data_IF_429653858113
#
_entry.id   IF_429653858113
#
_cell.length_a   1.000
_cell.length_b   1.000
_cell.length_c   1.000
_cell.angle_alpha   90.00
_cell.angle_beta   90.00
_cell.angle_gamma   90.00
#
_symmetry.space_group_name_H-M   'P 1'
#
loop_
_entity.id
_entity.type
_entity.pdbx_description
1 polymer ?
#
# COMPACT_ATOMS: atom_id res chain seq x y z
N UNK A 1 -26.65 -1.89 30.24
CA UNK A 1 -25.47 -0.94 30.50
C UNK A 1 -25.63 0.60 29.64
N UNK A 2 -25.24 1.50 30.65
CA UNK A 2 -25.47 2.80 30.10
C UNK A 2 -24.20 3.05 28.95
N UNK A 3 -24.49 3.03 27.46
CA UNK A 3 -23.22 3.62 26.85
C UNK A 3 -22.59 4.80 28.15
N UNK A 4 -21.17 4.45 28.15
CA UNK A 4 -20.38 5.98 28.76
C UNK A 4 -20.02 6.51 27.61
N UNK A 5 -20.04 8.16 27.70
CA UNK A 5 -19.76 9.17 26.56
C UNK A 5 -18.51 8.43 26.20
N UNK A 6 -17.96 8.37 24.68
CA UNK A 6 -16.88 8.00 24.34
C UNK A 6 -15.87 9.55 24.03
N UNK A 7 -16.59 10.78 24.51
CA UNK A 7 -16.20 12.12 25.06
C UNK A 7 -14.73 12.05 26.07
N UNK A 8 -14.71 11.22 26.85
CA UNK A 8 -13.60 10.94 27.82
C UNK A 8 -12.45 10.41 27.54
N UNK A 9 -12.72 9.03 26.80
CA UNK A 9 -11.47 8.64 26.00
C UNK A 9 -10.99 8.52 24.61
N UNK A 10 -11.62 8.97 23.76
CA UNK A 10 -11.13 9.76 22.60
C UNK A 10 -9.83 10.61 22.66
N UNK A 11 -9.51 11.79 23.68
CA UNK A 11 -8.41 12.61 24.09
C UNK A 11 -7.14 12.21 23.83
N UNK A 12 -7.01 10.96 24.31
CA UNK A 12 -5.81 10.44 25.15
C UNK A 12 -5.38 9.37 24.14
N UNK A 13 -4.34 9.44 23.41
CA UNK A 13 -3.76 8.35 22.85
C UNK A 13 -3.71 6.76 23.35
N UNK A 14 -2.89 6.58 24.42
CA UNK A 14 -2.88 5.27 24.87
C UNK A 14 -3.94 4.74 26.15
N UNK A 15 -4.90 5.19 25.58
CA UNK A 15 -6.07 4.95 26.63
C UNK A 15 -7.18 3.97 26.23
N UNK A 16 -7.61 2.99 26.31
CA UNK A 16 -8.27 2.15 25.99
C UNK A 16 -9.61 2.66 26.56
N UNK A 17 -10.55 2.73 25.35
CA UNK A 17 -11.82 2.61 25.81
C UNK A 17 -12.94 1.55 26.46
N UNK A 18 -13.90 1.71 27.03
CA UNK A 18 -14.66 0.48 27.68
C UNK A 18 -14.82 -0.65 27.10
N UNK A 19 -14.91 -0.30 25.39
CA UNK A 19 -15.23 -1.32 24.37
C UNK A 19 -14.09 -2.30 24.16
N UNK A 20 -12.79 -1.92 24.69
CA UNK A 20 -11.22 -1.63 24.16
C UNK A 20 -10.65 -1.56 23.27
N UNK A 21 -11.31 -0.15 22.74
CA UNK A 21 -10.49 0.35 21.04
C UNK A 21 -9.55 1.63 21.54
N UNK A 22 -8.93 1.35 20.46
CA UNK A 22 -7.96 3.10 20.66
C UNK A 22 -8.61 3.92 19.47
N UNK A 23 -9.46 4.65 20.20
CA UNK A 23 -9.81 6.14 18.85
C UNK A 23 -8.87 6.71 18.56
N UNK A 24 -7.75 7.25 18.97
CA UNK A 24 -7.07 7.80 18.11
C UNK A 24 -5.98 7.13 17.03
N UNK A 25 -5.81 5.74 17.01
CA UNK A 25 -5.48 5.00 15.85
C UNK A 25 -6.52 4.86 14.65
N UNK A 26 -8.07 4.52 14.86
CA UNK A 26 -9.11 4.88 14.02
C UNK A 26 -9.07 6.18 13.28
N UNK A 27 -8.82 7.33 14.43
CA UNK A 27 -8.77 8.54 13.48
C UNK A 27 -7.59 9.12 12.51
N UNK A 28 -6.46 8.29 13.42
CA UNK A 28 -5.21 8.19 12.89
C UNK A 28 -5.40 7.79 11.11
N UNK A 29 -6.06 6.72 10.96
CA UNK A 29 -6.66 5.85 9.95
C UNK A 29 -7.21 6.31 9.11
N UNK A 30 -8.12 7.14 9.52
CA UNK A 30 -9.60 7.97 9.21
C UNK A 30 -8.85 9.55 8.51
N UNK A 31 -7.66 9.69 8.94
CA UNK A 31 -7.14 10.77 8.06
C UNK A 31 -6.07 10.56 7.29
N UNK A 32 -5.81 9.47 7.21
CA UNK A 32 -5.05 8.65 5.66
C UNK A 32 -6.35 9.10 4.60
N UNK A 33 -7.45 8.36 4.91
CA UNK A 33 -8.54 8.78 4.14
C UNK A 33 -8.66 9.50 3.14
N UNK A 34 -8.68 10.37 4.13
CA UNK A 34 -9.17 11.84 3.73
C UNK A 34 -8.17 12.70 2.85
N UNK A 35 -7.50 12.14 2.61
CA UNK A 35 -6.36 12.71 1.47
C UNK A 35 -6.79 12.60 -0.14
N UNK A 36 -7.65 11.57 0.05
CA UNK A 36 -8.28 11.49 -1.05
C UNK A 36 -7.04 10.94 -2.45
N UNK A 37 -6.10 10.22 -1.96
CA UNK A 37 -5.22 9.56 -2.77
C UNK A 37 -5.60 8.26 -2.35
N UNK A 38 -5.48 7.48 -3.79
CA UNK A 38 -5.53 6.36 -3.78
C UNK A 38 -3.93 5.49 -3.88
N UNK A 39 -3.22 4.69 -3.36
CA UNK A 39 -2.18 4.09 -4.37
C UNK A 39 -2.48 2.30 -4.48
N UNK A 40 -2.33 1.70 -4.97
CA UNK A 40 -2.22 0.34 -5.67
C UNK A 40 -1.06 -0.09 -5.50
N UNK A 41 -0.63 -1.62 -5.19
CA UNK A 41 0.30 -2.15 -4.97
C UNK A 41 -0.18 -3.88 -5.47
N UNK A 42 0.42 -4.28 -6.88
CA UNK A 42 0.55 -5.51 -7.60
C UNK A 42 2.19 -6.18 -7.55
N UNK A 43 1.88 -7.85 -6.77
CA UNK A 43 2.95 -8.13 -7.18
C UNK A 43 2.90 -9.49 -8.06
N UNK A 44 3.46 -9.24 -9.00
CA UNK A 44 3.93 -10.24 -10.55
C UNK A 44 4.76 -11.83 -9.73
N UNK A 45 4.67 -12.60 -10.64
CA UNK A 45 5.78 -13.99 -10.47
C UNK A 45 7.22 -13.48 -10.35
N UNK A 46 7.57 -12.26 -10.95
CA UNK A 46 9.14 -11.93 -11.51
C UNK A 46 9.50 -10.32 -10.90
N UNK A 47 7.94 -9.98 -10.61
CA UNK A 47 8.07 -8.20 -10.36
C UNK A 47 7.40 -7.44 -9.10
N UNK A 48 7.59 -6.46 -9.06
CA UNK A 48 6.23 -5.61 -8.25
C UNK A 48 6.29 -4.15 -8.58
N UNK A 49 5.26 -3.62 -8.68
CA UNK A 49 4.59 -2.28 -9.19
C UNK A 49 3.92 -1.85 -7.80
N UNK A 50 4.09 -0.43 -8.15
CA UNK A 50 3.18 -0.11 -7.08
C UNK A 50 3.16 1.59 -8.01
N UNK A 51 1.31 2.09 -8.24
CA UNK A 51 0.95 2.39 -8.96
C UNK A 51 0.18 4.02 -8.05
N UNK A 52 0.46 5.03 -8.04
CA UNK A 52 -0.37 6.32 -7.30
C UNK A 52 -0.74 7.00 -7.73
N UNK A 53 -2.04 7.99 -7.65
CA UNK A 53 -2.28 8.99 -7.96
C UNK A 53 -1.47 10.05 -8.11
N UNK A 54 -1.33 10.87 -8.51
CA UNK A 54 -0.30 12.23 -8.68
C UNK A 54 -0.97 13.51 -8.53
N UNK A 55 -1.69 13.37 -7.44
CA UNK A 55 -2.55 14.42 -6.66
C UNK A 55 -2.15 15.04 -5.50
N UNK A 56 -2.30 16.29 -5.11
CA UNK A 56 -2.10 17.14 -4.28
C UNK A 56 -2.96 16.47 -2.87
N UNK A 57 -2.21 16.30 -1.83
CA UNK A 57 -3.05 15.48 -0.39
C UNK A 57 -3.73 16.83 0.51
N UNK A 58 -4.07 17.73 -0.28
CA UNK A 58 -4.38 18.68 0.45
C UNK A 58 -5.78 19.42 0.20
N UNK A 59 -6.59 19.10 0.79
CA UNK A 59 -8.13 19.36 0.66
C UNK A 59 -8.11 21.39 0.69
N UNK A 60 -7.01 21.94 1.53
CA UNK A 60 -7.09 23.24 1.37
C UNK A 60 -6.76 24.16 0.11
N UNK A 61 -6.04 23.86 -0.94
CA UNK A 61 -6.19 24.38 -1.83
C UNK A 61 -6.29 23.28 -3.39
N UNK A 62 -7.20 22.97 -3.84
CA UNK A 62 -7.50 22.21 -5.08
C UNK A 62 -6.76 23.81 -6.59
N UNK A 63 -5.98 22.40 -6.84
CA UNK A 63 -5.47 23.30 -8.63
C UNK A 63 -4.78 24.37 -8.34
N UNK A 64 -4.05 24.88 -7.63
CA UNK A 64 -3.19 25.43 -7.84
C UNK A 64 -2.28 25.32 -9.47
N UNK A 65 -2.21 26.38 -10.33
CA UNK A 65 -1.72 26.51 -11.84
C UNK A 65 -0.23 26.66 -11.37
N UNK A 66 0.15 27.41 -10.47
CA UNK A 66 1.43 27.44 -10.15
C UNK A 66 2.56 26.48 -9.45
N UNK A 67 1.26 25.51 -8.86
CA UNK A 67 2.32 24.22 -8.30
C UNK A 67 2.99 23.27 -9.62
N UNK A 68 4.33 23.18 -9.33
CA UNK A 68 5.52 22.50 -10.49
C UNK A 68 4.39 20.69 -9.87
N UNK A 69 4.04 20.31 -10.87
CA UNK A 69 3.62 19.14 -10.64
C UNK A 69 4.60 17.83 -10.88
N UNK A 70 6.15 18.02 -11.18
CA UNK A 70 6.73 17.17 -11.31
C UNK A 70 7.61 17.07 -10.06
N UNK A 71 7.45 17.91 -8.87
CA UNK A 71 7.85 18.16 -7.84
C UNK A 71 6.76 17.04 -6.74
N UNK A 72 5.87 16.90 -7.18
CA UNK A 72 4.69 16.42 -6.39
C UNK A 72 4.85 14.87 -6.38
N UNK A 73 5.19 14.01 -5.54
CA UNK A 73 5.43 12.43 -5.53
C UNK A 73 5.11 11.59 -3.87
N UNK A 74 4.20 10.81 -4.27
CA UNK A 74 4.19 9.82 -3.05
C UNK A 74 4.93 8.59 -3.32
N UNK A 75 5.37 8.76 -4.30
CA UNK A 75 6.47 7.38 -4.65
C UNK A 75 8.16 8.21 -4.30
N UNK A 76 8.85 7.12 -2.92
CA UNK A 76 9.86 7.28 -2.45
C UNK A 76 11.05 6.00 -2.83
N UNK A 77 12.63 6.58 -3.04
CA UNK A 77 13.31 5.39 -2.91
C UNK A 77 13.99 5.55 -1.00
N UNK A 78 13.55 4.36 -0.62
CA UNK A 78 14.30 4.05 0.13
C UNK A 78 15.57 3.79 0.38
N UNK A 79 16.04 2.31 -0.94
CA UNK A 79 17.29 2.67 -0.46
C UNK A 79 17.50 2.30 -2.46
N UNK A 80 18.32 2.10 -3.42
CA UNK A 80 18.40 1.70 -4.83
C UNK A 80 17.58 0.79 -5.02
N UNK A 81 17.45 -0.55 -4.37
CA UNK A 81 16.72 -1.83 -4.23
C UNK A 81 15.28 -1.46 -3.92
N UNK A 82 14.68 -0.86 -2.63
CA UNK A 82 13.89 -0.61 -2.11
C UNK A 82 13.18 0.70 -2.32
N UNK A 83 11.93 0.66 -2.72
CA UNK A 83 11.13 1.76 -2.78
C UNK A 83 9.34 1.76 -1.89
N UNK A 84 8.90 2.93 -1.72
CA UNK A 84 7.52 2.42 -1.25
C UNK A 84 6.74 4.06 -1.54
N UNK A 85 5.48 3.54 -1.24
CA UNK A 85 4.62 4.85 -1.65
C UNK A 85 3.75 5.31 -0.27
N UNK A 86 4.10 6.22 -0.34
CA UNK A 86 3.35 6.91 1.15
C UNK A 86 1.92 7.81 1.41
N UNK A 87 0.46 7.37 1.49
CA UNK A 87 -0.29 7.96 1.73
C UNK A 87 -0.47 8.22 2.85
N UNK A 88 -1.57 9.62 3.02
CA UNK A 88 -1.60 9.87 4.26
C UNK A 88 -1.61 11.62 4.75
N UNK A 89 -1.21 12.21 5.72
CA UNK A 89 -0.68 13.76 6.13
C UNK A 89 1.19 13.82 5.26
N UNK A 90 1.34 14.51 4.23
CA UNK A 90 2.15 14.77 3.81
C UNK A 90 3.46 14.76 5.02
N UNK A 91 3.48 15.69 5.94
CA UNK A 91 4.35 15.98 7.05
C UNK A 91 5.02 14.55 7.38
N UNK A 92 3.85 13.94 7.83
CA UNK A 92 3.88 12.45 8.29
C UNK A 92 4.93 11.50 7.53
N UNK A 93 4.01 11.95 6.04
CA UNK A 93 4.85 10.68 4.38
C UNK A 93 6.33 10.89 4.94
N UNK A 94 6.61 11.99 4.86
CA UNK A 94 7.90 12.60 4.39
C UNK A 94 9.13 12.13 5.59
N UNK A 95 8.19 12.17 7.00
CA UNK A 95 9.29 11.50 8.11
C UNK A 95 9.52 10.44 8.29
N UNK A 96 7.89 9.22 8.02
CA UNK A 96 8.75 8.35 7.70
C UNK A 96 9.30 7.78 6.56
N UNK A 97 9.32 8.36 5.66
CA UNK A 97 10.53 8.07 4.78
C UNK A 97 11.86 8.01 4.95
N UNK A 98 11.96 9.24 5.57
CA UNK A 98 13.35 9.60 6.39
C UNK A 98 13.54 8.42 7.54
N UNK A 99 12.71 7.68 8.43
CA UNK A 99 12.90 7.06 9.16
C UNK A 99 12.82 5.45 8.78
N UNK A 100 12.43 5.65 7.55
CA UNK A 100 13.07 4.15 6.74
C UNK A 100 14.17 4.07 6.06
N UNK A 101 14.65 5.02 5.35
CA UNK A 101 16.03 5.57 5.05
C UNK A 101 17.30 5.01 5.78
N UNK A 102 16.98 5.73 7.36
CA UNK A 102 17.26 5.77 8.34
C UNK A 102 17.71 4.02 9.15
N UNK A 103 16.53 3.33 9.22
CA UNK A 103 16.91 1.96 9.47
C UNK A 103 17.39 1.27 8.19
N UNK A 104 17.25 1.71 6.88
CA UNK A 104 18.15 0.63 5.82
C UNK A 104 19.58 1.09 5.98
N UNK A 105 19.77 2.28 6.19
CA UNK A 105 21.58 2.79 6.66
C UNK A 105 21.72 1.95 7.71
N UNK A 106 21.22 2.37 9.09
CA UNK A 106 21.87 1.33 9.84
C UNK A 106 22.13 0.30 9.97
N UNK A 107 20.80 -0.72 9.02
CA UNK A 107 20.67 -2.24 9.23
C UNK A 107 22.53 -2.67 8.23
N UNK A 108 22.30 -1.66 7.42
CA UNK A 108 23.77 -2.34 6.12
C UNK A 108 24.79 -2.04 7.03
N UNK A 109 25.09 -0.81 7.84
CA UNK A 109 26.03 -0.60 8.68
C UNK A 109 26.35 -1.57 9.49
N UNK A 110 25.02 -2.03 10.21
CA UNK A 110 25.68 -3.32 11.41
C UNK A 110 25.49 -4.87 10.86
N UNK A 111 25.21 -4.97 10.03
CA UNK A 111 25.35 -6.43 9.01
C UNK A 111 25.95 -6.76 8.09
N UNK A 112 26.37 -5.10 7.29
CA UNK A 112 27.45 -5.69 5.98
C UNK A 112 26.52 -5.94 4.90
N UNK A 113 25.51 -6.10 4.82
CA UNK A 113 24.75 -6.25 3.26
C UNK A 113 23.13 -5.33 3.59
N UNK A 114 22.79 -5.62 2.54
CA UNK A 114 21.32 -4.93 2.20
C UNK A 114 20.58 -5.08 3.30
N UNK A 115 19.21 -4.29 3.69
CA UNK A 115 17.86 -4.54 4.12
C UNK A 115 17.48 -5.20 3.53
N UNK A 116 16.32 -6.59 3.60
CA UNK A 116 15.25 -7.21 2.76
C UNK A 116 14.08 -5.98 3.43
N UNK A 117 13.17 -6.00 2.28
CA UNK A 117 12.15 -5.14 2.04
C UNK A 117 11.14 -5.63 3.38
N UNK A 118 10.52 -6.92 3.56
CA UNK A 118 10.20 -7.92 4.84
C UNK A 118 10.73 -7.03 6.17
N UNK A 119 11.34 -7.14 6.19
CA UNK A 119 12.97 -6.67 7.40
C UNK A 119 12.27 -5.44 7.90
N UNK A 120 13.05 -4.46 6.63
CA UNK A 120 12.41 -2.80 6.59
C UNK A 120 11.15 -2.61 7.25
N UNK A 121 9.82 -3.17 6.23
CA UNK A 121 8.64 -3.43 6.66
C UNK A 121 8.64 -3.42 8.57
N UNK A 122 8.93 -4.63 9.18
CA UNK A 122 8.56 -4.80 10.22
C UNK A 122 9.35 -3.75 11.36
N UNK A 123 10.80 -3.46 11.06
CA UNK A 123 11.20 -2.35 11.98
C UNK A 123 11.11 -1.21 11.80
N UNK A 124 10.33 -0.95 10.71
CA UNK A 124 9.44 0.20 10.60
C UNK A 124 8.04 0.20 11.48
N UNK A 125 7.19 -0.59 11.26
CA UNK A 125 6.15 -0.70 12.11
C UNK A 125 6.15 -1.20 13.63
N UNK A 126 7.32 -2.17 13.95
CA UNK A 126 7.76 -1.87 15.40
C UNK A 126 8.42 -0.26 16.01
N UNK A 127 8.73 0.45 15.16
CA UNK A 127 8.78 2.10 15.20
C UNK A 127 7.93 2.70 15.39
N UNK A 128 7.13 2.21 14.18
CA UNK A 128 5.38 3.02 14.52
C UNK A 128 4.98 2.61 16.00
N UNK A 129 4.80 1.47 16.48
CA UNK A 129 4.00 1.02 17.88
C UNK A 129 4.58 1.74 18.96
N UNK A 130 5.71 1.62 19.04
CA UNK A 130 6.26 2.95 20.20
C UNK A 130 5.39 4.37 20.43
N UNK A 131 4.97 5.04 18.82
CA UNK A 131 4.06 5.79 19.11
C UNK A 131 2.55 5.44 19.36
N UNK A 132 2.12 4.38 19.37
CA UNK A 132 0.89 3.75 19.94
C UNK A 132 0.73 3.29 21.30
N UNK A 133 2.22 3.24 22.41
CA UNK A 133 2.09 2.79 22.90
C UNK A 133 2.20 4.18 24.43
N UNK A 134 3.04 5.13 23.55
CA UNK A 134 3.60 6.32 24.35
C UNK A 134 2.91 7.79 23.96
N UNK A 135 2.09 8.06 25.29
CA UNK A 135 1.68 9.24 25.60
C UNK A 135 2.18 10.66 24.95
N UNK A 136 3.59 11.03 25.17
CA UNK A 136 4.00 11.63 24.60
C UNK A 136 4.10 12.43 23.05
N UNK A 137 3.63 11.29 22.32
CA UNK A 137 4.35 11.66 21.25
C UNK A 137 2.96 11.61 20.68
N UNK A 138 2.68 12.32 19.34
CA UNK A 138 1.50 11.92 18.27
C UNK A 138 1.95 10.71 16.88
N UNK A 139 0.35 9.80 17.12
CA UNK A 139 0.54 8.54 15.55
C UNK A 139 0.70 9.68 14.10
N UNK A 140 1.71 8.98 13.61
CA UNK A 140 2.20 9.21 12.25
C UNK A 140 0.87 9.03 11.55
N UNK A 141 0.40 10.11 10.94
CA UNK A 141 -1.29 9.42 10.23
C UNK A 141 -0.68 9.09 8.50
N UNK A 142 -0.27 7.98 8.62
CA UNK A 142 0.29 7.53 6.85
C UNK A 142 0.16 6.38 6.86
N UNK A 143 -0.22 5.79 5.73
CA UNK A 143 0.19 4.22 5.51
C UNK A 143 1.04 4.22 4.21
N UNK A 144 1.93 3.08 4.07
CA UNK A 144 2.83 2.96 3.36
C UNK A 144 2.44 1.46 2.59
N UNK A 145 3.01 1.47 1.59
CA UNK A 145 3.75 0.18 0.28
C UNK A 145 4.88 0.25 0.40
N UNK A 146 5.27 -0.80 0.45
CA UNK A 146 7.08 -0.99 0.17
C UNK A 146 7.26 -2.20 -0.75
N UNK A 147 7.90 -1.97 -1.82
CA UNK A 147 8.31 -3.16 -2.83
C UNK A 147 10.08 -3.21 -2.69
N UNK A 148 10.47 -4.07 -2.86
CA UNK A 148 11.60 -4.29 -3.47
C UNK A 148 11.78 -5.68 -3.77
N UNK A 149 13.37 -6.58 -4.18
CA UNK A 149 13.60 -7.81 -4.54
C UNK A 149 13.82 -8.24 -3.49
N UNK A 150 13.80 -9.45 -2.27
CA UNK A 150 13.85 -10.14 -1.20
C UNK A 150 15.13 -10.90 -2.15
N UNK A 151 16.31 -11.91 -0.84
CA UNK A 151 17.39 -12.56 -0.80
C UNK A 151 17.32 -13.45 -1.88
N UNK A 152 15.98 -14.30 -1.79
CA UNK A 152 15.66 -15.27 -2.89
C UNK A 152 15.35 -14.86 -4.32
N UNK A 153 15.66 -13.76 -5.07
CA UNK A 153 15.22 -12.85 -6.09
C UNK A 153 13.56 -12.69 -6.29
N UNK A 154 12.68 -12.87 -5.37
CA UNK A 154 11.18 -13.10 -5.43
C UNK A 154 10.97 -11.36 -5.33
N UNK A 155 10.40 -10.85 -5.97
CA UNK A 155 9.39 -9.51 -5.39
C UNK A 155 8.78 -9.53 -4.51
N UNK A 156 8.86 -8.66 -3.17
CA UNK A 156 8.31 -8.75 -2.47
C UNK A 156 7.11 -6.87 -2.24
N UNK A 157 5.92 -7.37 -1.49
CA UNK A 157 5.00 -6.28 -1.24
C UNK A 157 4.32 -6.03 -0.21
N UNK A 158 4.81 -5.36 1.33
CA UNK A 158 4.65 -5.22 1.97
C UNK A 158 3.87 -3.63 2.24
N UNK A 159 2.72 -3.60 3.06
CA UNK A 159 2.44 -2.73 3.81
C UNK A 159 2.23 -2.54 5.42
N UNK A 160 2.47 -1.23 5.61
CA UNK A 160 2.31 -0.94 7.02
C UNK A 160 1.04 0.63 7.48
N UNK A 161 0.72 0.27 8.23
CA UNK A 161 -0.63 1.94 8.97
C UNK A 161 0.14 2.12 10.09
N UNK A 162 -1.11 3.30 10.41
CA UNK A 162 -0.79 4.18 11.55
C UNK A 162 -0.66 3.30 12.68
N UNK A 163 -1.48 2.06 12.95
CA UNK A 163 -1.80 0.87 14.10
C UNK A 163 -0.33 0.18 14.19
N UNK A 164 0.95 0.12 13.58
CA UNK A 164 1.65 -0.84 13.30
C UNK A 164 1.72 -1.93 12.91
N UNK A 165 0.48 -2.03 12.28
CA UNK A 165 0.50 -3.38 11.42
C UNK A 165 1.28 -3.34 10.22
N UNK A 166 2.27 -4.63 10.28
CA UNK A 166 2.50 -5.11 8.76
C UNK A 166 2.17 -6.23 8.28
N UNK A 167 1.95 -6.53 6.61
CA UNK A 167 1.51 -7.68 6.11
C UNK A 167 2.20 -7.56 4.94
N UNK A 168 2.31 -8.67 4.58
CA UNK A 168 2.88 -9.26 3.08
C UNK A 168 1.75 -9.28 1.71
N UNK A 169 1.72 -8.46 1.09
CA UNK A 169 0.38 -8.83 -0.13
C UNK A 169 0.75 -9.25 -1.71
N UNK A 170 -0.22 -9.57 -2.10
CA UNK A 170 0.16 -10.09 -3.86
C UNK A 170 -0.74 -8.82 -4.31
N UNK A 171 -1.41 -8.02 -4.15
CA UNK A 171 -1.90 -6.97 -4.10
C UNK A 171 -2.47 -6.40 -3.29
N UNK A 172 -2.27 -5.06 -2.80
CA UNK A 172 -3.20 -4.57 -1.96
C UNK A 172 -3.14 -2.73 -1.79
N UNK A 173 -4.11 -2.45 -1.49
CA UNK A 173 -4.22 -0.73 -2.04
C UNK A 173 -4.67 0.03 -0.40
N UNK A 174 -4.24 1.14 -0.45
CA UNK A 174 -3.39 2.21 0.31
C UNK A 174 -4.54 3.28 0.03
N UNK A 175 -5.23 4.11 1.12
CA UNK A 175 -5.75 5.57 0.85
C UNK A 175 -7.09 5.70 1.10
N UNK A 176 -8.01 6.40 0.67
CA UNK A 176 -9.02 6.74 0.35
C UNK A 176 -9.90 6.25 0.08
N UNK A 177 -9.89 4.60 -1.12
CA UNK A 177 -10.20 4.10 -1.55
C UNK A 177 -10.56 2.42 -0.61
N UNK A 178 -9.47 2.55 0.10
CA UNK A 178 -9.35 1.09 1.64
C UNK A 178 -10.24 1.68 2.45
N UNK A 179 -11.15 0.63 2.85
CA UNK A 179 -11.92 0.34 4.06
C UNK A 179 -10.68 -0.74 5.28
N UNK A 180 -11.23 -0.71 6.39
CA UNK A 180 -10.53 -1.83 7.25
C UNK A 180 -11.32 -2.90 7.10
N UNK A 181 -10.51 -4.03 7.83
CA UNK A 181 -10.67 -5.36 8.28
C UNK A 181 -10.27 -6.36 8.80
N UNK A 182 -10.39 -6.69 9.59
CA UNK A 182 -9.48 -7.96 10.63
C UNK A 182 -9.29 -8.80 10.02
N UNK A 183 -7.54 -9.46 9.82
CA UNK A 183 -6.89 -10.34 9.23
C UNK A 183 -6.74 -11.24 10.30
N UNK A 184 -7.01 -12.79 10.01
CA UNK A 184 -6.51 -13.91 11.03
C UNK A 184 -5.54 -14.80 10.00
N UNK A 185 -4.63 -15.67 10.68
CA UNK A 185 -4.39 -16.78 9.66
C UNK A 185 -4.73 -17.77 10.17
N UNK A 186 -5.57 -18.62 9.50
CA UNK A 186 -5.98 -19.72 10.05
C UNK A 186 -5.19 -20.60 9.17
N UNK A 187 -5.88 -21.93 9.68
CA UNK A 187 -6.02 -23.02 8.59
C UNK A 187 -7.43 -23.11 7.48
N UNK A 188 -6.46 -23.56 6.39
CA UNK A 188 -7.86 -23.51 5.49
C UNK A 188 -8.45 -25.55 5.67
N UNK A 189 -9.63 -25.40 4.94
CA UNK A 189 -9.99 -26.48 5.17
C UNK A 189 -9.03 -27.48 4.31
N UNK A 190 -8.22 -27.37 3.59
CA UNK A 190 -7.41 -27.89 2.89
C UNK A 190 -5.67 -28.23 3.50
N UNK A 191 -5.99 -27.81 4.99
CA UNK A 191 -4.61 -27.97 5.87
C UNK A 191 -3.79 -26.85 5.61
N UNK A 192 -3.49 -25.74 4.29
CA UNK A 192 -2.98 -25.36 4.44
C UNK A 192 -2.91 -23.53 4.94
N UNK A 193 -1.91 -22.82 5.52
CA UNK A 193 -2.01 -21.68 6.24
C UNK A 193 -2.47 -20.62 5.08
N UNK A 194 -3.66 -20.35 5.19
CA UNK A 194 -4.62 -19.26 4.58
C UNK A 194 -4.46 -17.94 5.23
N UNK A 195 -4.59 -16.58 4.67
CA UNK A 195 -4.99 -15.29 5.25
C UNK A 195 -6.29 -15.50 5.57
N UNK A 196 -7.03 -15.14 6.63
CA UNK A 196 -8.50 -15.02 6.44
C UNK A 196 -9.34 -13.35 6.63
N UNK A 197 -9.56 -12.92 6.05
CA UNK A 197 -10.18 -11.62 6.79
C UNK A 197 -11.61 -11.87 7.16
N UNK A 198 -11.47 -11.31 7.98
CA UNK A 198 -12.97 -11.23 8.98
C UNK A 198 -13.71 -9.82 9.25
N UNK A 199 -15.03 -9.82 8.73
CA UNK A 199 -15.31 -8.18 8.92
C UNK A 199 -15.96 -8.21 9.86
N UNK A 200 -16.58 -7.33 11.29
CA UNK A 200 -17.46 -7.52 11.92
C UNK A 200 -18.99 -7.69 11.99
N UNK A 201 -19.11 -7.92 10.51
CA UNK A 201 -20.53 -8.95 10.31
C UNK A 201 -20.20 -10.74 10.71
N UNK A 202 -19.24 -11.04 10.85
CA UNK A 202 -18.98 -12.40 10.73
C UNK A 202 -19.05 -13.02 9.22
N UNK A 203 -18.35 -12.09 8.47
CA UNK A 203 -18.07 -13.25 7.52
C UNK A 203 -16.56 -13.04 6.98
N UNK A 204 -16.08 -14.66 6.80
CA UNK A 204 -15.26 -15.21 7.23
C UNK A 204 -14.67 -15.61 5.56
N UNK A 205 -13.39 -14.65 4.72
CA UNK A 205 -13.21 -15.61 3.30
C UNK A 205 -11.67 -15.55 3.27
N UNK A 206 -11.44 -16.29 2.54
CA UNK A 206 -9.86 -16.75 2.54
C UNK A 206 -9.35 -15.81 1.44
N UNK A 207 -8.25 -15.15 1.31
CA UNK A 207 -7.84 -14.06 0.47
C UNK A 207 -6.55 -14.15 0.03
N UNK A 208 -6.73 -13.88 -1.57
CA UNK A 208 -5.10 -13.74 -1.57
C UNK A 208 -4.43 -12.16 -2.49
N UNK A 209 -5.62 -11.20 -2.30
CA UNK A 209 -5.78 -9.91 -2.30
C UNK A 209 -6.49 -8.79 -1.62
N UNK A 210 -6.63 -7.71 -0.89
CA UNK A 210 -7.02 -7.55 -0.19
C UNK A 210 -7.58 -5.61 -0.49
N UNK A 211 -8.69 -5.40 -0.63
CA UNK A 211 -9.27 -4.27 -0.55
C UNK A 211 -11.04 -4.01 -0.21
N UNK A 212 -11.33 -3.01 0.22
CA UNK A 212 -12.31 -3.12 0.94
C UNK A 212 -13.28 -1.75 0.76
N UNK A 213 -14.27 -1.22 0.65
CA UNK A 213 -14.94 0.08 0.62
C UNK A 213 -16.53 0.16 0.13
N UNK A 214 -16.70 1.35 -0.34
CA UNK A 214 -18.01 1.23 -0.94
C UNK A 214 -17.89 1.10 -2.52
N UNK A 215 -18.46 -0.11 -2.83
CA UNK A 215 -17.85 -0.51 -4.19
C UNK A 215 -17.01 -1.88 -4.07
N UNK A 216 -16.85 -1.75 -2.61
CA UNK A 216 -16.13 -3.78 -2.03
C UNK A 216 -15.82 -4.91 -3.36
N UNK A 217 -17.43 -5.46 -3.48
CA UNK A 217 -17.44 -6.56 -4.09
C UNK A 217 -17.30 -6.26 -5.68
N UNK A 218 -17.29 -5.28 -6.35
CA UNK A 218 -16.48 -4.95 -7.27
C UNK A 218 -15.07 -4.89 -7.44
N UNK A 219 -14.43 -3.87 -6.30
CA UNK A 219 -13.09 -3.77 -6.15
C UNK A 219 -11.95 -5.37 -6.00
N UNK A 220 -12.73 -6.31 -4.86
CA UNK A 220 -12.23 -7.39 -4.47
C UNK A 220 -12.60 -8.05 -6.33
N UNK A 221 -13.76 -8.54 -6.43
CA UNK A 221 -13.73 -9.30 -7.07
C UNK A 221 -12.78 -9.27 -8.80
N UNK A 222 -12.67 -7.65 -9.30
CA UNK A 222 -11.99 -7.35 -10.08
C UNK A 222 -10.14 -7.68 -9.97
N UNK A 223 -10.08 -7.28 -8.40
CA UNK A 223 -8.38 -7.67 -8.47
C UNK A 223 -8.24 -9.24 -8.14
N UNK A 224 -9.63 -9.97 -8.09
CA UNK A 224 -9.89 -11.34 -7.59
C UNK A 224 -9.53 -12.19 -9.32
N UNK A 225 -11.18 -11.44 -10.04
CA UNK A 225 -10.74 -11.43 -11.00
C UNK A 225 -9.74 -11.93 -12.12
N UNK A 226 -8.80 -10.52 -12.16
CA UNK A 226 -7.63 -9.98 -12.78
C UNK A 226 -6.52 -10.64 -12.36
N UNK A 227 -6.57 -10.94 -10.85
CA UNK A 227 -5.53 -12.04 -10.48
C UNK A 227 -5.50 -13.87 -10.81
N UNK A 228 -6.81 -13.91 -11.02
CA UNK A 228 -7.44 -15.46 -11.32
C UNK A 228 -7.02 -15.87 -12.80
N UNK A 229 -7.63 -14.62 -13.17
CA UNK A 229 -7.16 -14.71 -15.10
C UNK A 229 -5.71 -14.77 -15.14
N UNK A 230 -4.98 -14.23 -14.43
CA UNK A 230 -3.46 -14.18 -14.47
C UNK A 230 -2.94 -15.54 -14.16
N UNK A 231 -3.88 -15.95 -12.99
CA UNK A 231 -3.33 -17.73 -12.37
C UNK A 231 -2.84 -18.37 -13.34
N UNK A 232 -3.75 -18.48 -14.41
CA UNK A 232 -4.17 -19.55 -15.27
C UNK A 232 -3.33 -18.66 -16.75
N UNK A 233 -2.61 -17.76 -16.36
CA UNK A 233 -1.48 -17.52 -17.53
C UNK A 233 -0.17 -17.77 -16.94
N UNK A 234 0.22 -17.40 -15.83
CA UNK A 234 1.38 -17.62 -14.79
C UNK A 234 2.30 -18.59 -15.58
N UNK A 235 2.07 -19.95 -15.83
CA UNK A 235 2.62 -21.46 -16.12
C UNK A 235 3.28 -21.36 -18.00
N UNK A 236 3.05 -20.08 -18.46
CA UNK A 236 2.99 -19.97 -20.21
C UNK A 236 3.58 -18.40 -20.58
N UNK A 237 3.80 -17.49 -19.82
CA UNK A 237 4.01 -16.00 -19.59
C UNK A 237 5.48 -15.68 -19.25
N UNK A 238 5.98 -15.39 -20.71
CA UNK A 238 8.12 -14.78 -20.07
C UNK A 238 8.06 -13.65 -19.67
N UNK A 239 9.18 -13.71 -19.06
CA UNK A 239 9.94 -12.67 -17.90
C UNK A 239 9.24 -11.11 -18.08
N UNK A 240 9.27 -10.41 -19.65
CA UNK A 240 8.96 -9.49 -19.67
C UNK A 240 7.38 -9.65 -19.93
N UNK A 241 6.80 -10.62 -20.39
CA UNK A 241 5.38 -10.53 -20.79
C UNK A 241 4.67 -10.49 -19.15
N UNK A 242 5.50 -11.02 -17.97
CA UNK A 242 4.64 -10.83 -16.50
C UNK A 242 5.27 -9.70 -16.13
N UNK A 243 6.13 -9.13 -16.34
CA UNK A 243 6.09 -7.55 -16.13
C UNK A 243 5.35 -6.34 -16.83
N UNK A 244 5.24 -6.59 -17.85
CA UNK A 244 4.04 -5.61 -18.75
C UNK A 244 2.35 -5.75 -18.33
N UNK A 245 2.34 -7.45 -18.01
CA UNK A 245 0.96 -8.02 -17.40
C UNK A 245 0.85 -7.20 -16.12
N UNK A 246 1.86 -6.91 -15.19
CA UNK A 246 1.83 -6.31 -13.84
C UNK A 246 1.48 -5.22 -13.98
N UNK A 247 2.21 -4.17 -14.96
CA UNK A 247 1.94 -2.84 -15.04
C UNK A 247 0.53 -2.23 -15.41
N UNK A 248 0.21 -3.49 -16.67
CA UNK A 248 -1.29 -3.10 -17.03
C UNK A 248 -2.04 -3.65 -16.13
N UNK A 249 -2.30 -4.47 -15.39
CA UNK A 249 -2.99 -5.27 -14.46
C UNK A 249 -3.27 -3.32 -13.11
N UNK A 250 -2.26 -3.42 -12.31
CA UNK A 250 -2.00 -2.42 -11.69
C UNK A 250 -2.77 -0.77 -12.12
N UNK A 251 -2.57 -0.91 -13.90
CA UNK A 251 -3.40 0.57 -14.13
C UNK A 251 -5.20 0.35 -14.51
N UNK A 252 -5.11 -1.09 -14.85
CA UNK A 252 -6.67 -1.49 -15.18
C UNK A 252 -7.49 -1.37 -13.30
N UNK A 253 -6.64 -1.82 -11.97
CA UNK A 253 -7.31 -1.86 -11.04
C UNK A 253 -7.56 -0.25 -10.77
N UNK A 254 -6.16 0.86 -11.24
CA UNK A 254 -6.60 1.59 -10.17
C UNK A 254 -7.62 2.65 -11.35
N UNK A 255 -7.94 2.65 -12.61
CA UNK A 255 -8.79 3.04 -13.36
C UNK A 255 -10.06 2.76 -12.91
N UNK A 256 -10.33 1.02 -12.97
CA UNK A 256 -11.65 0.39 -11.89
C UNK A 256 -11.71 0.87 -10.66
N UNK A 257 -10.96 0.74 -9.90
CA UNK A 257 -11.39 2.04 -8.47
C UNK A 257 -11.90 2.86 -8.59
N UNK A 258 -11.31 4.02 -9.22
CA UNK A 258 -11.37 5.48 -9.29
C UNK A 258 -12.83 5.69 -10.49
N UNK A 259 -13.01 4.30 -10.72
CA UNK A 259 -14.61 4.83 -12.07
C UNK A 259 -14.08 5.71 -13.40
N UNK A 260 -12.82 6.20 -13.71
CA UNK A 260 -12.56 6.93 -14.75
C UNK A 260 -11.24 6.81 -15.56
N UNK A 261 -10.95 7.07 -16.62
CA UNK A 261 -9.57 6.97 -17.31
C UNK A 261 -8.67 7.90 -17.15
N UNK A 262 -7.94 7.06 -16.67
CA UNK A 262 -6.48 8.20 -15.69
C UNK A 262 -5.86 8.40 -17.15
N UNK A 263 -4.89 9.71 -17.07
CA UNK A 263 -3.84 9.52 -18.03
C UNK A 263 -2.54 10.51 -17.10
N UNK A 264 -1.77 10.19 -18.45
CA UNK A 264 -0.13 9.70 -17.89
C UNK A 264 0.32 10.53 -16.80
N UNK A 265 -0.14 11.57 -17.11
CA UNK A 265 0.44 13.07 -15.91
C UNK A 265 -0.10 12.99 -14.46
N UNK A 266 -1.64 12.41 -14.30
CA UNK A 266 -2.10 12.14 -13.41
C UNK A 266 -1.55 11.07 -12.34
N UNK A 267 -0.66 10.06 -12.79
CA UNK A 267 -0.34 9.10 -12.48
C UNK A 267 0.85 8.60 -12.07
N UNK A 268 1.83 8.14 -11.27
CA UNK A 268 2.56 7.43 -11.17
C UNK A 268 3.15 6.58 -10.85
N UNK A 269 4.15 5.63 -11.33
CA UNK A 269 4.81 4.37 -11.17
C UNK A 269 6.00 3.94 -10.75
N UNK A 270 6.02 2.84 -9.93
CA UNK A 270 7.57 2.75 -10.38
C UNK A 270 7.39 0.77 -10.08
N UNK A 271 8.72 0.23 -10.24
CA UNK A 271 8.58 -0.82 -10.50
C UNK A 271 10.16 -1.39 -9.82
N UNK A 272 10.15 -2.62 -9.34
CA UNK A 272 11.18 -3.26 -8.89
C UNK A 272 10.82 -4.99 -9.85
N UNK A 273 12.13 -5.08 -10.13
CA UNK A 273 11.60 -6.74 -11.08
C UNK A 273 13.20 -7.61 -11.15
N UNK A 274 12.97 -9.19 -11.68
CA UNK A 274 13.96 -9.69 -11.36
C UNK A 274 15.45 -9.43 -12.41
N UNK A 275 14.97 -8.64 -13.64
CA UNK A 275 15.75 -7.75 -14.72
C UNK A 275 16.55 -6.85 -14.40
N UNK A 276 15.61 -6.02 -13.70
CA UNK A 276 16.83 -5.21 -12.65
C UNK A 276 15.88 -4.71 -11.62
N UNK A 277 16.95 -4.92 -10.25
CA UNK A 277 16.79 -4.82 -9.04
C UNK A 277 16.65 -3.61 -8.83
N UNK A 278 16.43 -2.80 -8.81
CA UNK A 278 17.01 -1.80 -8.54
C UNK A 278 15.43 -0.54 -8.84
N UNK A 279 15.10 -0.44 -7.73
CA UNK A 279 13.71 0.73 -7.53
C UNK A 279 13.51 1.08 -8.63
N UNK A 280 12.83 1.67 -9.76
CA UNK A 280 12.67 2.34 -11.10
C UNK A 280 11.55 3.42 -10.86
N UNK A 281 11.35 4.23 -11.14
CA UNK A 281 9.97 4.97 -11.61
C UNK A 281 9.97 4.88 -13.17
N UNK A 282 9.17 4.53 -13.84
CA UNK A 282 8.67 4.29 -15.19
C UNK A 282 8.09 5.79 -15.42
N UNK A 283 8.75 6.32 -16.65
CA UNK A 283 8.48 7.50 -17.11
C UNK A 283 7.38 7.84 -17.72
N UNK A 284 7.05 8.90 -17.75
CA UNK A 284 5.42 9.81 -18.24
C UNK A 284 5.14 9.07 -19.63
N UNK A 285 5.77 8.99 -20.78
CA UNK A 285 6.20 8.64 -21.60
C UNK A 285 5.45 6.88 -22.05
N UNK A 286 6.39 6.08 -21.20
CA UNK A 286 6.06 4.64 -20.93
C UNK A 286 4.57 4.40 -20.53
N UNK A 287 4.23 5.17 -19.28
CA UNK A 287 2.74 5.20 -18.70
C UNK A 287 1.95 5.62 -20.05
N UNK A 288 1.83 6.35 -20.76
CA UNK A 288 1.30 6.94 -22.23
C UNK A 288 1.18 5.80 -22.62
N UNK A 289 2.55 5.10 -23.67
CA UNK A 289 2.12 3.68 -24.03
C UNK A 289 1.26 2.66 -23.53
N UNK A 290 1.30 2.38 -22.23
CA UNK A 290 0.63 1.10 -21.65
C UNK A 290 -0.42 1.97 -21.28
N UNK A 291 -0.86 2.98 -21.24
CA UNK A 291 -2.31 3.24 -21.52
C UNK A 291 -3.11 3.44 -22.82
N UNK A 292 -2.40 3.47 -24.03
CA UNK A 292 -2.46 3.67 -25.52
C UNK A 292 -2.89 1.91 -25.32
N UNK A 293 -1.94 1.25 -25.34
CA UNK A 293 -2.17 -0.33 -25.53
C UNK A 293 -2.89 -1.23 -24.73
N UNK A 294 -3.82 -0.29 -23.59
CA UNK A 294 -4.58 -0.77 -22.81
C UNK A 294 -6.17 -0.39 -23.52
N UNK A 295 -6.02 0.89 -24.10
CA UNK A 295 -7.43 1.52 -25.16
C UNK A 295 -7.47 0.29 -26.19
N UNK A 296 -6.56 0.22 -26.79
CA UNK A 296 -6.35 -0.66 -28.23
C UNK A 296 -7.07 -1.71 -27.66
N UNK A 297 -7.04 -2.58 -26.84
CA UNK A 297 -7.94 -4.08 -26.40
C UNK A 297 -8.38 -4.07 -25.69
N UNK A 298 -9.35 -2.90 -26.04
CA UNK A 298 -10.85 -2.78 -25.78
C UNK A 298 -11.61 -2.66 -26.56
#
# INVERSE_FOLDING_TARGET
MVRQSQSMYDRHLTIFSPDGNLYQIEYAIKAVKNTNITSIGVKGENCAVIISQKKMATQYISQDKLLDYNNITNIYNITDEIGCSMVGMPGDCLSMVYKARMEAAEFLYSNGHNVNVETLCRNICDKIQIFTQHAYMRLHACSGMIIGMGEDNKPGLFKFDPSGFCAGYRACVIGNKEQESGMIIGMGEDNKPGLFKFDPSGFCAGYRACVIGNKEQESISILERLLEKRKKKIQQETLEEDIQNTIILAIEALQTILAFDLKANEIEMAIVSKTNPNFTQISEKEIDNYLTFIAERD
#
